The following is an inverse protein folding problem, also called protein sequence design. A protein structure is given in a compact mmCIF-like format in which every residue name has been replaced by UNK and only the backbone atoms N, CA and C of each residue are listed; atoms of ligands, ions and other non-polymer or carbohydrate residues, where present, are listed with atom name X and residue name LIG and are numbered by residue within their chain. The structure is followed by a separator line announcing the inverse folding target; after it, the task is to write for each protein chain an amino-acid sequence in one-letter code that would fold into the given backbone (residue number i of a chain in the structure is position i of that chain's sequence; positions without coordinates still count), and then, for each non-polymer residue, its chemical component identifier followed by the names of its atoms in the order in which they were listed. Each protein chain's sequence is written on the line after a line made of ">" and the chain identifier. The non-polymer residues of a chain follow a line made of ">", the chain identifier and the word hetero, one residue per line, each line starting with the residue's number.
data_IF_291842886818
#
_entry.id   IF_291842886818
#
_cell.length_a   1.000
_cell.length_b   1.000
_cell.length_c   1.000
_cell.angle_alpha   90.00
_cell.angle_beta   90.00
_cell.angle_gamma   90.00
#
_symmetry.space_group_name_H-M   'P 1'
#
loop_
_entity.id
_entity.type
_entity.pdbx_description
1 polymer ?
#
# COMPACT_ATOMS: atom_id res chain seq x y z
N UNK A 1 34.41 -22.10 -9.32
CA UNK A 1 32.74 -22.85 -9.97
C UNK A 1 32.33 -21.68 -10.96
N UNK A 2 32.85 -22.09 -12.62
CA UNK A 2 32.63 -22.00 -13.98
C UNK A 2 30.99 -21.64 -13.89
N UNK A 3 30.57 -20.40 -13.97
CA UNK A 3 29.35 -20.05 -14.30
C UNK A 3 28.79 -20.16 -15.93
N UNK A 4 28.68 -21.42 -16.19
CA UNK A 4 28.45 -21.91 -17.44
C UNK A 4 26.72 -20.82 -17.92
N UNK A 5 26.81 -19.94 -19.03
CA UNK A 5 26.46 -18.81 -19.57
C UNK A 5 25.33 -19.45 -20.57
N UNK A 6 24.17 -20.00 -19.95
CA UNK A 6 23.13 -20.76 -20.66
C UNK A 6 22.15 -19.62 -21.85
N UNK A 7 22.76 -19.34 -23.15
CA UNK A 7 22.36 -18.28 -23.83
C UNK A 7 20.67 -18.65 -24.07
N UNK A 8 20.66 -19.79 -24.61
CA UNK A 8 18.91 -20.33 -24.61
C UNK A 8 18.21 -19.86 -23.07
N UNK A 9 18.96 -19.64 -22.37
CA UNK A 9 17.25 -19.22 -21.14
C UNK A 9 17.04 -17.80 -21.64
N UNK A 10 17.80 -17.01 -22.66
CA UNK A 10 17.35 -15.96 -23.47
C UNK A 10 15.84 -16.16 -24.08
N UNK A 11 15.60 -17.56 -24.74
CA UNK A 11 14.18 -17.17 -25.38
C UNK A 11 13.21 -17.47 -24.26
N UNK A 12 13.42 -18.16 -22.74
CA UNK A 12 12.29 -18.41 -22.07
C UNK A 12 11.78 -16.76 -21.88
N UNK A 13 12.60 -15.62 -21.40
CA UNK A 13 12.75 -14.21 -20.67
C UNK A 13 12.38 -13.44 -22.01
N UNK A 14 12.76 -13.57 -22.94
CA UNK A 14 12.56 -12.53 -23.93
C UNK A 14 10.66 -12.31 -23.78
N UNK A 15 9.92 -13.21 -24.67
CA UNK A 15 8.45 -13.22 -24.51
C UNK A 15 7.45 -11.87 -23.60
N UNK A 16 8.48 -12.78 -22.11
CA UNK A 16 8.31 -11.71 -21.11
C UNK A 16 8.38 -10.30 -20.62
N UNK A 17 10.13 -10.28 -21.38
CA UNK A 17 10.43 -9.13 -21.16
C UNK A 17 10.15 -7.91 -22.47
N UNK A 18 9.64 -8.35 -23.48
CA UNK A 18 9.04 -7.51 -24.59
C UNK A 18 7.88 -7.39 -24.39
N UNK A 19 6.99 -7.91 -23.64
CA UNK A 19 5.76 -7.60 -22.99
C UNK A 19 5.49 -6.63 -21.82
N UNK A 20 6.36 -6.81 -20.82
CA UNK A 20 6.85 -6.29 -19.90
C UNK A 20 7.25 -4.19 -20.69
N UNK A 21 8.19 -4.51 -21.13
CA UNK A 21 8.63 -3.78 -21.99
C UNK A 21 7.44 -2.72 -22.81
N UNK A 22 6.86 -3.49 -23.55
CA UNK A 22 5.75 -2.80 -24.27
C UNK A 22 5.03 -2.14 -23.55
N UNK A 23 4.26 -2.86 -22.28
CA UNK A 23 3.31 -2.44 -21.12
C UNK A 23 3.58 -1.09 -20.52
N UNK A 24 5.16 -1.19 -19.95
CA UNK A 24 5.44 -0.10 -19.30
C UNK A 24 6.14 0.81 -19.78
N UNK A 25 7.77 0.81 -21.43
CA UNK A 25 7.85 1.83 -22.00
C UNK A 25 6.85 2.74 -22.67
N UNK A 26 5.81 2.45 -23.12
CA UNK A 26 4.78 2.92 -24.59
C UNK A 26 4.05 3.90 -23.24
N UNK A 27 3.42 3.60 -22.07
CA UNK A 27 2.54 4.27 -21.34
C UNK A 27 3.83 5.25 -20.79
N UNK A 28 5.02 5.11 -20.18
CA UNK A 28 5.84 6.11 -19.43
C UNK A 28 6.47 7.24 -20.78
N UNK A 29 6.60 6.53 -21.63
CA UNK A 29 6.89 8.29 -22.90
C UNK A 29 5.76 8.73 -23.14
N UNK A 30 4.40 8.28 -22.86
CA UNK A 30 3.72 9.08 -23.39
C UNK A 30 3.52 9.89 -22.43
N UNK A 31 3.49 9.36 -20.94
CA UNK A 31 3.24 10.27 -19.97
C UNK A 31 4.51 11.57 -19.89
N UNK A 32 5.72 10.91 -20.13
CA UNK A 32 6.85 12.34 -20.15
C UNK A 32 6.26 13.09 -21.53
N UNK A 33 5.86 12.69 -22.21
CA UNK A 33 5.76 13.62 -23.91
C UNK A 33 4.71 14.43 -23.33
N UNK A 34 3.29 14.11 -22.89
CA UNK A 34 2.32 15.21 -22.34
C UNK A 34 2.85 15.79 -21.10
N UNK A 35 3.75 15.41 -20.19
CA UNK A 35 3.97 16.46 -19.32
C UNK A 35 5.39 17.59 -19.57
N UNK A 36 5.61 17.60 -20.92
CA UNK A 36 6.06 18.96 -21.62
C UNK A 36 5.13 19.54 -22.44
N UNK A 37 4.04 18.82 -22.46
CA UNK A 37 3.08 19.29 -23.41
C UNK A 37 1.43 20.20 -22.69
N UNK A 38 1.01 21.10 -23.57
CA UNK A 38 0.00 21.54 -23.02
C UNK A 38 -1.23 20.82 -24.13
N UNK A 39 -2.06 20.52 -23.46
CA UNK A 39 -3.11 19.31 -24.39
C UNK A 39 -4.41 19.77 -24.62
N UNK A 40 -4.57 20.67 -25.61
CA UNK A 40 -6.21 21.23 -25.89
C UNK A 40 -6.97 20.52 -26.80
N UNK A 41 -8.28 20.76 -26.63
CA UNK A 41 -8.86 19.82 -27.69
C UNK A 41 -9.02 19.82 -29.02
N UNK A 42 -9.44 18.65 -29.48
CA UNK A 42 -9.13 18.53 -30.97
C UNK A 42 -7.80 17.67 -31.54
N UNK A 43 -6.80 17.43 -30.49
CA UNK A 43 -5.57 16.66 -30.77
C UNK A 43 -4.71 18.07 -31.28
N UNK A 44 -4.51 19.10 -30.56
CA UNK A 44 -3.58 20.33 -30.64
C UNK A 44 -2.93 19.97 -29.35
N UNK A 45 -1.21 20.06 -29.38
CA UNK A 45 -0.52 20.13 -28.48
C UNK A 45 0.32 21.34 -28.99
N UNK A 46 0.99 21.82 -27.50
CA UNK A 46 1.70 23.19 -27.56
C UNK A 46 2.99 22.77 -26.40
N UNK A 47 3.91 23.04 -26.79
CA UNK A 47 5.10 23.16 -26.30
C UNK A 47 5.24 23.65 -24.98
N UNK A 48 5.13 23.65 -23.55
CA UNK A 48 5.33 23.89 -22.84
C UNK A 48 6.37 24.08 -21.81
N UNK A 49 7.36 23.22 -22.15
CA UNK A 49 8.46 22.79 -21.55
C UNK A 49 8.47 22.31 -20.24
N UNK A 50 8.77 23.18 -19.19
CA UNK A 50 8.92 22.61 -17.52
C UNK A 50 7.97 23.22 -16.56
N UNK A 51 6.75 24.08 -17.03
CA UNK A 51 5.44 24.84 -16.83
C UNK A 51 4.70 24.31 -16.05
N UNK A 52 4.66 23.01 -16.71
CA UNK A 52 3.53 22.39 -15.62
C UNK A 52 4.54 21.89 -14.34
N UNK A 53 5.83 21.84 -14.10
CA UNK A 53 6.49 21.13 -12.86
C UNK A 53 6.61 22.08 -12.03
N UNK A 54 6.72 23.60 -12.49
CA UNK A 54 6.75 24.80 -11.83
C UNK A 54 5.79 24.83 -10.90
N UNK A 55 4.87 24.88 -11.80
CA UNK A 55 3.40 25.38 -11.30
C UNK A 55 2.92 24.14 -10.07
N UNK A 56 3.48 22.68 -10.67
CA UNK A 56 3.10 21.60 -9.67
C UNK A 56 3.93 21.95 -8.27
N UNK A 57 5.20 22.19 -8.45
CA UNK A 57 6.07 22.61 -7.35
C UNK A 57 5.72 23.90 -6.25
N UNK A 58 4.85 24.23 -6.44
CA UNK A 58 4.32 25.70 -6.28
C UNK A 58 2.71 25.74 -5.69
N UNK A 59 2.29 24.65 -6.21
CA UNK A 59 1.02 24.02 -5.58
C UNK A 59 0.73 23.82 -4.12
N UNK A 60 -0.15 24.73 -3.31
CA UNK A 60 -0.26 23.94 -2.17
C UNK A 60 -1.04 22.82 -2.26
N UNK A 61 -1.95 22.88 -3.05
CA UNK A 61 -3.29 21.34 -3.26
C UNK A 61 -2.15 20.00 -3.21
N UNK A 62 -1.22 20.13 -4.08
CA UNK A 62 -0.28 19.11 -4.23
C UNK A 62 0.58 18.68 -3.02
N UNK A 63 1.12 19.70 -2.13
CA UNK A 63 1.46 19.01 -1.19
C UNK A 63 0.96 18.83 -0.20
N UNK A 64 0.24 19.29 -0.18
CA UNK A 64 -1.62 18.88 0.89
C UNK A 64 -2.09 17.31 0.60
N UNK A 65 -1.93 17.00 -0.92
CA UNK A 65 -2.03 15.86 -1.00
C UNK A 65 -0.91 15.07 -0.70
N UNK A 66 0.37 15.04 -0.75
CA UNK A 66 1.78 14.48 -0.32
C UNK A 66 1.41 14.18 1.07
N UNK A 67 1.30 15.49 2.06
CA UNK A 67 1.59 15.08 3.55
C UNK A 67 0.09 14.32 3.81
N UNK A 68 -0.83 14.30 3.38
CA UNK A 68 -1.81 13.57 3.11
C UNK A 68 -1.00 12.05 3.29
N UNK A 69 -0.82 11.86 2.12
CA UNK A 69 -0.46 10.22 1.73
C UNK A 69 0.39 9.74 2.94
N UNK A 70 1.59 10.59 2.92
CA UNK A 70 2.60 10.20 4.25
C UNK A 70 2.06 9.89 5.54
N UNK A 71 0.94 10.70 5.95
CA UNK A 71 0.09 10.71 7.20
C UNK A 71 -0.15 9.27 7.34
N UNK A 72 -1.40 8.52 5.74
CA UNK A 72 -2.03 7.89 5.97
C UNK A 72 -1.18 6.43 5.92
N UNK A 73 0.03 6.09 5.08
CA UNK A 73 0.75 5.37 4.64
C UNK A 73 1.76 5.55 6.37
N UNK A 74 1.93 6.17 7.08
CA UNK A 74 2.40 6.16 8.83
C UNK A 74 1.53 5.21 9.66
N UNK A 75 0.04 5.92 9.45
CA UNK A 75 -0.84 5.47 10.65
C UNK A 75 -0.85 4.04 10.22
N UNK A 76 -1.52 4.01 9.08
CA UNK A 76 -1.97 2.32 8.87
C UNK A 76 -0.54 1.13 8.88
N UNK A 77 0.62 1.65 8.38
CA UNK A 77 2.03 0.96 8.84
C UNK A 77 1.87 0.75 10.48
N UNK A 78 1.64 2.29 10.77
CA UNK A 78 1.56 1.75 12.56
C UNK A 78 0.96 0.51 13.16
N UNK A 79 -0.35 0.94 12.86
CA UNK A 79 -1.36 -0.48 13.24
C UNK A 79 -1.60 -1.41 12.63
N UNK A 80 -1.19 -1.86 11.31
CA UNK A 80 -0.93 -3.25 10.87
C UNK A 80 -0.03 -3.52 10.73
N UNK A 81 1.31 -3.40 11.05
CA UNK A 81 2.71 -4.41 11.49
C UNK A 81 2.43 -4.78 12.69
N UNK A 82 2.11 -4.00 13.80
CA UNK A 82 2.19 -4.83 14.98
C UNK A 82 0.65 -5.50 15.54
N UNK A 83 -0.45 -5.28 14.51
CA UNK A 83 -1.59 -6.22 14.69
C UNK A 83 -1.05 -7.30 13.72
N UNK A 84 -0.72 -7.02 12.92
CA UNK A 84 -0.25 -8.37 11.83
C UNK A 84 0.41 -9.79 12.91
N UNK A 85 1.86 -8.88 13.41
CA UNK A 85 2.62 -9.72 14.06
C UNK A 85 1.84 -10.27 15.27
N UNK A 86 1.06 -9.43 16.19
CA UNK A 86 0.33 -10.47 17.28
C UNK A 86 -0.78 -11.24 16.96
N UNK A 87 -1.31 -10.98 15.90
CA UNK A 87 -2.20 -11.94 15.03
C UNK A 87 -1.53 -13.19 14.78
N UNK A 88 -0.36 -13.16 14.03
CA UNK A 88 0.35 -14.17 13.71
C UNK A 88 1.33 -15.27 14.59
N UNK A 89 1.78 -14.03 15.77
CA UNK A 89 2.17 -15.12 16.60
C UNK A 89 0.87 -15.65 17.94
N UNK A 90 -0.41 -15.78 17.86
CA UNK A 90 -1.22 -16.12 18.32
C UNK A 90 -1.68 -17.31 17.20
N UNK A 91 -1.98 -17.12 16.15
CA UNK A 91 -2.13 -18.10 15.04
C UNK A 91 -1.47 -19.96 15.48
N UNK A 92 -2.60 -21.10 15.35
CA UNK A 92 -1.91 -22.58 15.41
C UNK A 92 -0.72 -22.33 14.47
N UNK A 93 -0.22 -23.48 15.09
CA UNK A 93 1.39 -24.06 14.74
C UNK A 93 1.09 -25.24 13.79
N UNK A 94 0.14 -25.84 14.14
CA UNK A 94 0.08 -27.67 13.88
C UNK A 94 -1.24 -27.73 14.33
N UNK A 95 -2.06 -28.73 13.37
CA UNK A 95 -3.39 -28.99 13.33
C UNK A 95 -4.12 -28.80 11.99
N UNK A 96 -5.62 -28.83 12.13
CA UNK A 96 -6.57 -28.67 11.04
C UNK A 96 -6.72 -26.92 11.57
N UNK A 97 -6.27 -26.23 12.59
CA UNK A 97 -6.81 -25.04 12.96
C UNK A 97 -5.47 -24.10 12.26
N UNK A 98 -4.45 -24.59 11.53
CA UNK A 98 -3.61 -23.95 10.56
C UNK A 98 -4.51 -23.61 9.19
N UNK A 99 -4.72 -24.29 8.98
CA UNK A 99 -5.91 -24.13 7.30
C UNK A 99 -6.60 -22.79 7.34
N UNK A 100 -7.21 -23.72 8.45
CA UNK A 100 -8.78 -22.54 8.94
C UNK A 100 -8.29 -21.36 9.38
N UNK A 101 -7.41 -21.00 10.00
CA UNK A 101 -7.02 -19.75 9.85
C UNK A 101 -5.98 -19.12 8.99
N UNK A 102 -5.60 -19.83 8.12
CA UNK A 102 -4.95 -19.06 6.79
C UNK A 102 -5.45 -18.78 6.04
N UNK A 103 -7.04 -19.64 5.71
CA UNK A 103 -8.13 -19.30 4.80
C UNK A 103 -9.17 -18.11 5.44
N UNK A 104 -10.00 -18.20 6.89
CA UNK A 104 -10.24 -16.59 6.71
C UNK A 104 -9.24 -15.38 7.47
N UNK A 105 -7.22 -15.59 7.45
CA UNK A 105 -6.97 -14.38 6.78
C UNK A 105 -6.39 -14.12 5.64
N UNK A 106 -6.96 -15.00 4.71
CA UNK A 106 -6.91 -14.76 3.26
C UNK A 106 -8.23 -13.79 2.40
N UNK A 107 -9.21 -14.05 3.69
CA UNK A 107 -10.37 -13.85 2.96
C UNK A 107 -10.46 -12.36 2.59
N UNK A 108 -10.27 -11.30 3.41
CA UNK A 108 -10.23 -9.80 3.08
C UNK A 108 -9.42 -9.80 1.44
N UNK A 109 -8.05 -10.42 1.80
CA UNK A 109 -7.28 -10.13 0.53
C UNK A 109 -7.69 -10.67 -0.89
N UNK A 110 -8.71 -11.50 -0.65
CA UNK A 110 -9.28 -12.07 -1.98
C UNK A 110 -10.30 -11.34 -2.64
N UNK A 111 -10.75 -10.02 -1.56
CA UNK A 111 -12.12 -9.42 -2.40
C UNK A 111 -11.47 -7.89 -2.72
N UNK A 112 -11.79 -7.90 -4.23
CA UNK A 112 -11.47 -7.06 -5.32
C UNK A 112 -11.45 -5.32 -4.51
N UNK A 113 -10.39 -4.42 -4.80
CA UNK A 113 -10.64 -3.28 -4.34
C UNK A 113 -12.15 -2.14 -4.29
N UNK A 114 -12.43 -2.57 -5.31
CA UNK A 114 -13.35 -1.55 -5.64
C UNK A 114 -14.96 -2.16 -4.92
N UNK A 115 -14.99 -3.57 -4.75
CA UNK A 115 -16.11 -4.60 -3.66
C UNK A 115 -15.89 -3.89 -2.31
N UNK A 116 -14.56 -4.02 -1.92
CA UNK A 116 -14.08 -3.31 -0.64
C UNK A 116 -14.57 -1.43 -0.12
N UNK A 117 -14.34 -1.25 -1.09
CA UNK A 117 -15.27 0.26 -1.24
C UNK A 117 -16.18 0.54 -1.47
N UNK A 118 -17.06 -0.71 -1.46
CA UNK A 118 -18.68 -0.48 -1.92
C UNK A 118 -18.76 -1.19 -0.52
N UNK A 119 -18.25 -1.89 -0.16
CA UNK A 119 -19.03 -2.55 0.90
C UNK A 119 -19.23 -1.77 2.42
N UNK A 120 -17.58 -0.79 2.49
CA UNK A 120 -17.29 -0.03 3.30
C UNK A 120 -18.16 1.28 3.78
N UNK A 121 -18.38 1.72 1.79
CA UNK A 121 -19.24 2.82 1.32
C UNK A 121 -21.03 3.06 1.86
N UNK A 122 -21.62 1.42 2.09
CA UNK A 122 -23.08 0.87 2.34
C UNK A 122 -22.71 1.04 4.12
N UNK A 123 -21.62 0.05 4.58
CA UNK A 123 -21.47 -0.15 6.06
C UNK A 123 -21.41 0.77 7.39
N UNK A 124 -20.73 1.60 6.30
CA UNK A 124 -20.19 2.75 7.47
C UNK A 124 -21.56 3.99 7.40
N UNK A 125 -22.46 3.80 6.32
CA UNK A 125 -23.59 4.85 6.19
C UNK A 125 -24.47 4.87 7.64
N UNK A 126 -24.14 6.52 7.87
CA UNK A 126 -25.15 6.36 9.12
C UNK A 126 -26.86 6.23 9.54
N UNK A 127 -26.79 6.42 8.22
CA UNK A 127 -28.66 6.32 8.26
C UNK A 127 -29.18 4.21 7.45
N UNK A 128 -28.12 3.74 6.96
CA UNK A 128 -28.71 2.32 6.91
C UNK A 128 -27.32 1.40 6.81
N UNK A 129 -26.38 1.96 7.51
CA UNK A 129 -25.28 0.67 7.59
C UNK A 129 -25.33 0.40 9.23
N UNK A 130 -24.90 -0.59 9.23
CA UNK A 130 -24.78 -1.42 9.78
C UNK A 130 -23.82 -0.70 11.19
N UNK A 131 -22.87 -0.15 10.81
CA UNK A 131 -21.28 0.41 11.37
C UNK A 131 -21.84 1.30 12.00
N UNK A 132 -22.46 2.22 11.51
CA UNK A 132 -22.90 3.94 11.49
C UNK A 132 -24.33 4.08 12.47
N UNK A 133 -25.04 2.72 12.06
CA UNK A 133 -26.18 2.52 12.85
C UNK A 133 -25.53 2.05 14.52
N UNK A 134 -25.04 1.57 14.31
CA UNK A 134 -24.61 1.09 15.59
C UNK A 134 -23.34 2.17 17.08
N UNK A 135 -22.54 2.55 15.84
CA UNK A 135 -21.44 3.63 16.45
C UNK A 135 -22.64 4.79 16.85
N UNK A 136 -23.68 5.14 16.19
CA UNK A 136 -24.85 6.32 16.99
C UNK A 136 -25.20 5.80 17.88
N UNK A 137 -25.61 4.87 17.87
CA UNK A 137 -26.67 3.93 18.81
C UNK A 137 -25.85 4.15 19.75
N UNK A 138 -24.76 4.52 20.41
CA UNK A 138 -23.51 4.47 21.28
C UNK A 138 -23.72 5.97 21.87
N UNK A 139 -24.11 6.61 20.94
CA UNK A 139 -24.05 8.41 21.29
C UNK A 139 -22.66 8.90 20.84
N UNK A 140 -22.28 8.54 19.94
CA UNK A 140 -21.00 8.90 18.93
C UNK A 140 -21.78 9.57 17.90
N UNK A 141 -21.59 10.79 17.34
CA UNK A 141 -22.46 11.39 16.83
C UNK A 141 -21.12 10.87 14.79
N UNK A 142 -21.28 10.04 14.58
CA UNK A 142 -20.63 9.39 13.22
C UNK A 142 -21.55 9.33 11.85
N UNK A 143 -20.61 10.30 11.38
CA UNK A 143 -21.21 10.31 9.49
C UNK A 143 -19.51 10.96 8.66
N UNK A 144 -19.34 9.82 7.91
CA UNK A 144 -18.22 9.84 7.26
C UNK A 144 -18.41 10.68 5.89
N UNK A 145 -19.36 10.83 5.22
CA UNK A 145 -19.82 11.58 4.26
C UNK A 145 -19.72 13.08 4.57
N UNK A 146 -20.23 13.92 6.17
CA UNK A 146 -19.83 15.09 6.30
C UNK A 146 -18.98 15.35 7.34
N UNK A 147 -18.29 14.48 8.08
CA UNK A 147 -17.30 14.81 9.10
C UNK A 147 -15.70 14.10 8.60
N UNK A 148 -14.55 15.05 8.36
CA UNK A 148 -13.20 14.91 7.71
C UNK A 148 -12.80 13.93 8.91
N UNK A 149 -12.96 14.12 9.79
CA UNK A 149 -12.37 13.17 11.15
C UNK A 149 -13.09 11.43 10.68
N UNK A 150 -14.57 11.33 10.74
CA UNK A 150 -14.67 10.45 10.57
C UNK A 150 -14.62 9.73 8.95
N UNK A 151 -14.53 10.44 8.20
CA UNK A 151 -14.04 9.92 6.63
C UNK A 151 -12.44 9.00 6.55
N UNK A 152 -11.65 9.76 7.40
CA UNK A 152 -9.90 9.70 7.79
C UNK A 152 -10.52 8.39 8.71
N UNK A 153 -10.79 8.33 9.45
CA UNK A 153 -11.50 6.75 10.31
C UNK A 153 -12.37 5.66 9.74
N UNK A 154 -12.94 6.20 8.98
CA UNK A 154 -13.39 5.25 8.09
C UNK A 154 -12.71 4.41 6.92
N UNK A 155 -11.90 5.16 6.32
CA UNK A 155 -10.63 5.22 5.39
C UNK A 155 -9.75 4.14 5.87
N UNK A 156 -9.33 4.63 6.79
CA UNK A 156 -8.15 3.46 7.54
C UNK A 156 -7.93 2.41 8.33
N UNK A 157 -9.59 2.49 9.06
CA UNK A 157 -10.18 1.19 9.47
C UNK A 157 -10.26 0.23 8.43
N UNK A 158 -10.95 0.56 7.50
CA UNK A 158 -11.25 -0.06 5.70
C UNK A 158 -10.13 -0.84 5.51
N UNK A 159 -8.64 0.29 5.20
CA UNK A 159 -7.25 -0.33 4.82
C UNK A 159 -6.94 -1.41 5.88
N UNK A 160 -7.13 -1.04 6.98
CA UNK A 160 -6.36 -1.92 7.82
C UNK A 160 -7.05 -3.18 8.19
N UNK A 161 -8.53 -3.02 7.93
CA UNK A 161 -9.14 -4.80 7.31
C UNK A 161 -8.72 -4.93 6.61
N UNK A 162 -8.61 -4.69 5.61
CA UNK A 162 -8.38 -5.70 3.93
C UNK A 162 -6.63 -6.40 4.33
N UNK A 163 -6.00 -5.13 4.62
CA UNK A 163 -4.31 -5.51 4.33
C UNK A 163 -3.62 -5.76 5.51
N UNK A 164 -4.33 -6.06 7.10
CA UNK A 164 -3.62 -6.52 8.08
C UNK A 164 -3.01 -8.09 7.49
N UNK A 165 -4.17 -8.65 6.52
CA UNK A 165 -4.03 -10.01 6.06
C UNK A 165 -2.42 -10.55 5.44
N UNK A 166 -2.04 -9.39 5.12
CA UNK A 166 -0.97 -9.87 3.64
C UNK A 166 0.06 -9.76 5.11
N UNK A 167 -0.09 -8.96 6.32
CA UNK A 167 0.87 -9.12 7.30
C UNK A 167 0.91 -9.95 8.03
N UNK A 168 0.18 -10.56 8.69
CA UNK A 168 -0.07 -11.65 9.40
C UNK A 168 0.22 -12.95 8.48
N UNK A 169 -0.05 -13.17 7.72
CA UNK A 169 0.48 -14.23 6.54
C UNK A 169 2.07 -14.08 6.19
N UNK A 170 2.77 -13.10 6.25
CA UNK A 170 4.05 -12.94 5.75
C UNK A 170 4.50 -13.25 7.31
N UNK A 171 4.05 -12.78 8.68
CA UNK A 171 4.61 -12.91 9.56
C UNK A 171 4.78 -14.35 10.12
N UNK A 172 3.60 -15.15 9.78
CA UNK A 172 2.85 -16.09 9.96
C UNK A 172 4.13 -17.04 9.26
N UNK A 173 4.14 -17.27 8.08
CA UNK A 173 5.36 -17.57 7.32
C UNK A 173 6.67 -17.44 7.77
N UNK A 174 6.86 -16.49 8.41
CA UNK A 174 8.71 -15.90 9.34
C UNK A 174 8.48 -16.99 10.16
N UNK A 175 7.42 -16.83 11.22
CA UNK A 175 7.17 -17.53 12.57
C UNK A 175 7.55 -19.53 12.29
N UNK A 176 6.83 -19.64 11.43
CA UNK A 176 6.92 -21.19 11.33
C UNK A 176 8.19 -21.16 10.53
N UNK A 177 9.15 -20.52 9.58
CA UNK A 177 9.93 -20.84 9.48
C UNK A 177 11.74 -21.36 10.41
N UNK A 178 11.06 -20.89 11.85
CA UNK A 178 11.96 -20.64 12.23
C UNK A 178 12.16 -22.50 13.27
N UNK A 179 13.51 -22.81 13.19
CA UNK A 179 13.36 -24.36 13.58
C UNK A 179 13.01 -24.36 15.10
N UNK A 180 12.58 -25.76 15.37
CA UNK A 180 11.68 -25.76 16.86
C UNK A 180 13.10 -26.24 17.82
N UNK A 181 14.02 -26.13 17.78
CA UNK A 181 15.33 -26.35 18.23
C UNK A 181 15.96 -24.75 18.85
N UNK A 182 15.76 -23.79 18.69
CA UNK A 182 15.57 -22.39 19.17
C UNK A 182 14.46 -22.42 20.33
N UNK A 183 13.32 -22.32 19.97
CA UNK A 183 12.24 -22.81 20.95
C UNK A 183 12.96 -23.98 22.09
N UNK A 184 12.94 -25.06 22.06
CA UNK A 184 13.43 -25.80 22.88
C UNK A 184 14.42 -25.42 23.46
N UNK A 185 15.90 -24.82 23.18
CA UNK A 185 16.68 -23.98 23.86
C UNK A 185 16.23 -22.73 24.70
N UNK A 186 15.57 -21.96 24.49
CA UNK A 186 14.63 -20.97 25.09
C UNK A 186 14.13 -22.10 26.61
N UNK A 187 13.23 -23.01 26.17
CA UNK A 187 12.52 -23.69 27.52
C UNK A 187 13.47 -23.92 28.08
N UNK A 188 14.48 -24.96 27.66
CA UNK A 188 15.96 -25.02 29.12
C UNK A 188 16.38 -24.32 29.53
N UNK A 189 16.14 -22.52 29.03
CA UNK A 189 17.12 -21.59 29.60
C UNK A 189 16.14 -20.95 30.49
N UNK A 190 14.34 -21.17 30.64
CA UNK A 190 13.47 -20.77 31.11
C UNK A 190 13.23 -19.44 30.53
N UNK A 191 13.36 -19.08 29.39
CA UNK A 191 12.92 -17.49 28.96
C UNK A 191 11.27 -17.27 28.98
N UNK A 192 11.17 -16.72 29.23
CA UNK A 192 10.06 -15.70 28.95
C UNK A 192 9.62 -15.58 27.49
N UNK A 193 7.92 -15.82 27.58
CA UNK A 193 7.36 -15.60 26.21
C UNK A 193 8.13 -13.98 25.12
N UNK A 194 8.31 -13.00 25.94
CA UNK A 194 8.41 -11.56 25.87
C UNK A 194 10.14 -11.76 25.17
N UNK A 195 11.34 -12.63 25.94
CA UNK A 195 12.69 -13.08 25.69
C UNK A 195 12.55 -13.62 24.64
N UNK A 196 11.77 -14.99 24.54
CA UNK A 196 11.54 -15.89 22.83
C UNK A 196 10.95 -14.56 21.92
N UNK A 197 9.94 -13.50 22.15
CA UNK A 197 9.95 -13.26 20.88
C UNK A 197 10.85 -12.03 20.60
N UNK A 198 11.46 -11.33 21.77
CA UNK A 198 12.68 -10.14 21.34
C UNK A 198 13.63 -10.77 20.48
N UNK A 199 14.10 -12.18 21.13
CA UNK A 199 15.39 -12.53 20.83
C UNK A 199 15.78 -13.77 20.03
N UNK A 200 14.38 -14.34 19.63
CA UNK A 200 14.36 -15.26 18.40
C UNK A 200 13.86 -15.32 17.67
N UNK A 201 11.93 -15.00 18.05
CA UNK A 201 11.17 -14.24 16.45
C UNK A 201 11.27 -13.27 15.91
N UNK A 202 11.86 -11.67 16.87
CA UNK A 202 11.64 -10.53 15.93
C UNK A 202 12.78 -10.62 15.05
N UNK A 203 14.17 -10.91 15.66
CA UNK A 203 15.06 -11.01 14.80
C UNK A 203 15.00 -12.14 13.71
N UNK A 204 14.59 -13.18 13.72
CA UNK A 204 14.47 -14.27 12.61
C UNK A 204 13.40 -13.59 11.71
N UNK A 205 12.42 -12.99 11.99
CA UNK A 205 11.47 -12.61 11.08
C UNK A 205 11.43 -11.25 10.39
N UNK A 206 12.58 -10.56 10.91
CA UNK A 206 13.00 -9.28 10.39
C UNK A 206 12.71 -8.95 8.88
N UNK A 207 13.48 -10.15 8.38
CA UNK A 207 13.68 -9.58 6.19
C UNK A 207 12.37 -10.20 6.21
N UNK A 208 11.62 -10.55 6.64
CA UNK A 208 10.18 -10.96 5.91
C UNK A 208 9.65 -9.53 6.69
N UNK A 209 9.86 -9.00 7.90
CA UNK A 209 9.19 -7.91 8.69
C UNK A 209 9.07 -6.64 7.49
N UNK A 210 10.75 -6.52 7.03
CA UNK A 210 10.85 -5.51 6.09
C UNK A 210 10.16 -5.95 4.67
N UNK A 211 9.98 -7.23 4.17
CA UNK A 211 9.47 -6.66 3.07
C UNK A 211 7.94 -6.70 3.37
N UNK A 212 7.30 -6.75 4.40
CA UNK A 212 5.94 -6.61 4.47
C UNK A 212 5.85 -5.11 4.74
N UNK A 213 6.76 -4.43 5.53
CA UNK A 213 6.57 -2.91 5.59
C UNK A 213 7.24 -2.30 4.46
N UNK A 214 7.88 -2.94 3.67
CA UNK A 214 7.83 -1.93 1.95
C UNK A 214 7.03 -2.27 1.19
N UNK A 215 6.39 -3.59 1.34
CA UNK A 215 5.42 -3.60 0.39
C UNK A 215 3.88 -2.65 0.68
N UNK A 216 3.65 -3.08 1.83
CA UNK A 216 2.30 -1.73 2.41
C UNK A 216 2.70 -0.51 2.32
N UNK A 217 3.76 0.17 2.37
CA UNK A 217 4.27 0.98 2.38
C UNK A 217 4.29 1.73 0.60
N UNK A 218 4.32 1.19 -0.14
CA UNK A 218 4.60 1.21 -1.38
C UNK A 218 3.39 1.03 -2.18
N UNK A 219 2.24 0.45 -1.54
CA UNK A 219 0.21 -0.19 -1.86
C UNK A 219 0.04 1.07 -1.62
N UNK A 220 0.12 1.49 -0.12
CA UNK A 220 -0.70 2.55 0.70
C UNK A 220 -0.21 3.84 0.37
N UNK A 221 0.77 3.98 -0.32
CA UNK A 221 1.14 5.47 -1.04
C UNK A 221 0.86 5.78 -2.38
N UNK A 222 0.39 4.65 -3.02
CA UNK A 222 -0.37 4.35 -4.51
C UNK A 222 -1.72 4.26 -4.13
N UNK A 223 -2.63 4.25 -2.83
CA UNK A 223 -4.36 3.98 -2.59
C UNK A 223 -4.64 5.01 -3.05
N UNK A 224 -6.11 4.25 -3.90
CA UNK A 224 -6.62 5.24 -4.94
C UNK A 224 -7.69 4.50 -5.01
N UNK A 225 -8.23 3.19 -5.12
CA UNK A 225 -9.56 2.89 -5.47
C UNK A 225 -10.38 2.36 -4.83
N UNK A 226 -10.25 2.31 -3.33
CA UNK A 226 -11.09 2.21 -2.15
C UNK A 226 -11.66 3.70 -1.61
N UNK A 227 -10.75 4.57 -1.18
CA UNK A 227 -10.91 5.81 -0.35
C UNK A 227 -11.50 6.46 -1.46
N UNK A 228 -11.43 6.34 -2.94
CA UNK A 228 -12.41 6.61 -3.92
C UNK A 228 -14.05 6.55 -4.12
N UNK A 229 -13.70 5.60 -3.87
CA UNK A 229 -15.23 4.50 -3.97
C UNK A 229 -15.98 5.04 -2.57
N UNK A 230 -15.45 4.81 -1.62
CA UNK A 230 -16.05 5.38 -0.19
C UNK A 230 -16.14 6.80 0.11
N UNK A 231 -15.53 7.66 -0.54
CA UNK A 231 -15.43 9.07 -0.03
C UNK A 231 -15.33 9.98 -0.92
N UNK A 232 -14.90 9.64 -2.46
CA UNK A 232 -14.57 10.64 -3.51
C UNK A 232 -13.37 11.42 -3.24
N UNK A 233 -12.83 11.28 -2.62
CA UNK A 233 -11.96 12.02 -1.87
C UNK A 233 -12.12 13.28 -0.54
N UNK A 234 -13.78 13.08 -0.49
CA UNK A 234 -14.39 14.07 0.47
C UNK A 234 -14.70 13.70 1.76
N UNK A 235 -15.46 14.54 2.81
CA UNK A 235 -15.81 15.63 2.70
C UNK A 235 -14.78 16.78 2.14
N UNK A 236 -15.25 17.83 1.23
CA UNK A 236 -14.14 18.60 0.88
C UNK A 236 -12.97 18.29 0.18
N UNK A 237 -11.36 18.40 0.55
CA UNK A 237 -10.53 17.57 0.33
C UNK A 237 -9.53 16.53 0.71
N UNK A 238 -10.92 16.54 2.25
CA UNK A 238 -9.61 15.59 3.48
C UNK A 238 -9.66 14.57 3.15
N UNK A 239 -10.00 13.32 2.43
CA UNK A 239 -9.21 12.32 2.07
C UNK A 239 -8.94 12.32 0.21
N UNK A 240 -8.85 13.36 0.00
CA UNK A 240 -8.18 13.39 -1.71
C UNK A 240 -6.53 13.58 -1.44
N UNK A 241 -6.09 12.20 -1.49
CA UNK A 241 -5.03 11.55 -1.61
C UNK A 241 -4.20 12.26 -3.06
N UNK A 242 -2.82 11.66 -3.11
CA UNK A 242 -2.11 12.12 -4.27
C UNK A 242 -2.66 11.51 -5.69
N UNK A 243 -2.83 10.20 -5.29
CA UNK A 243 -3.66 9.53 -6.58
C UNK A 243 -5.00 9.92 -6.99
N UNK A 244 -6.24 10.47 -6.18
CA UNK A 244 -7.46 11.02 -6.64
C UNK A 244 -6.66 12.24 -6.82
N UNK A 245 -6.14 12.59 -6.39
CA UNK A 245 -5.98 14.41 -7.08
C UNK A 245 -5.77 14.06 -8.75
N UNK A 246 -4.42 13.18 -8.81
CA UNK A 246 -4.13 12.53 -10.30
C UNK A 246 -5.00 12.46 -11.37
N UNK A 247 -5.83 11.31 -11.01
CA UNK A 247 -6.96 10.89 -11.48
C UNK A 247 -7.98 12.06 -11.82
N UNK A 248 -8.47 13.11 -10.47
CA UNK A 248 -9.33 13.86 -10.90
C UNK A 248 -8.98 15.09 -11.86
N UNK A 249 -7.44 15.49 -11.65
CA UNK A 249 -7.08 16.67 -13.31
C UNK A 249 -6.99 15.43 -14.17
N UNK A 250 -6.22 14.17 -14.49
CA UNK A 250 -5.83 13.55 -15.53
C UNK A 250 -7.46 13.49 -16.67
N UNK A 251 -8.93 12.35 -15.72
CA UNK A 251 -9.90 12.28 -16.06
C UNK A 251 -10.65 13.10 -15.90
N UNK A 252 -11.08 13.66 -14.89
CA UNK A 252 -12.32 14.69 -14.63
C UNK A 252 -12.14 16.06 -15.01
N UNK A 253 -11.22 16.27 -15.15
CA UNK A 253 -11.05 17.88 -16.41
C UNK A 253 -10.22 18.06 -17.42
N UNK A 254 -10.01 16.55 -17.71
CA UNK A 254 -9.15 15.95 -19.51
C UNK A 254 -8.04 17.10 -19.58
N UNK A 255 -7.10 17.27 -18.08
CA UNK A 255 -5.62 18.49 -18.26
C UNK A 255 -5.49 17.43 -18.25
N UNK A 256 -4.31 16.86 -19.42
CA UNK A 256 -3.26 15.63 -19.62
C UNK A 256 -2.31 16.26 -19.41
N UNK A 257 -1.75 17.37 -19.44
CA UNK A 257 -0.60 18.00 -19.49
C UNK A 257 -0.47 17.80 -17.85
N UNK A 258 -0.38 18.81 -17.10
CA UNK A 258 -0.50 18.95 -15.89
C UNK A 258 -0.55 17.91 -14.91
N UNK A 259 -1.96 16.46 -15.63
CA UNK A 259 -1.53 15.38 -14.90
C UNK A 259 -0.46 14.78 -15.23
N UNK A 260 0.24 14.81 -16.10
CA UNK A 260 1.01 13.96 -16.54
C UNK A 260 2.43 13.93 -15.88
N UNK A 261 2.84 15.33 -15.74
CA UNK A 261 3.28 16.07 -15.25
C UNK A 261 3.48 15.21 -13.44
N UNK A 262 2.61 15.67 -12.98
CA UNK A 262 2.13 15.26 -11.33
C UNK A 262 2.22 13.58 -11.16
N UNK A 263 1.76 13.24 -12.33
CA UNK A 263 2.11 11.51 -12.52
C UNK A 263 3.44 11.04 -12.47
N UNK A 264 4.70 11.78 -13.00
CA UNK A 264 5.98 11.54 -13.35
C UNK A 264 6.54 11.93 -11.85
N UNK A 265 6.15 13.36 -11.18
CA UNK A 265 6.94 13.38 -10.19
C UNK A 265 5.99 12.70 -9.19
N UNK A 266 5.33 11.88 -9.39
CA UNK A 266 4.33 10.99 -8.14
C UNK A 266 5.63 9.52 -8.31
N UNK A 267 5.49 8.91 -9.44
CA UNK A 267 6.16 8.12 -10.13
C UNK A 267 7.66 8.43 -9.42
N UNK A 268 8.40 9.07 -9.52
CA UNK A 268 10.14 9.43 -8.72
C UNK A 268 10.15 9.35 -7.45
N UNK A 269 9.05 9.75 -6.93
CA UNK A 269 8.99 9.97 -5.71
C UNK A 269 8.62 8.28 -5.19
N UNK A 270 7.99 8.07 -5.64
CA UNK A 270 8.10 6.34 -5.21
C UNK A 270 8.90 6.10 -5.29
N UNK A 271 9.92 5.57 -6.48
CA UNK A 271 10.93 5.25 -6.69
C UNK A 271 12.12 5.45 -5.65
N UNK A 272 12.18 6.58 -5.56
CA UNK A 272 13.20 7.21 -4.96
C UNK A 272 12.59 6.38 -3.40
N UNK A 273 11.61 6.63 -3.09
CA UNK A 273 11.32 5.84 -1.59
C UNK A 273 11.91 4.42 -1.45
N UNK A 274 11.26 3.66 -2.60
CA UNK A 274 11.59 2.36 -2.95
C UNK A 274 13.35 1.76 -3.12
N UNK A 275 13.58 2.76 -3.58
CA UNK A 275 15.22 2.45 -3.56
C UNK A 275 15.93 2.83 -2.24
N UNK A 276 15.51 3.73 -1.50
CA UNK A 276 15.94 3.96 -0.13
C UNK A 276 15.45 2.81 0.85
N UNK A 277 14.26 2.45 0.77
CA UNK A 277 14.20 1.20 1.37
C UNK A 277 15.13 0.04 0.94
N UNK A 278 15.12 -0.25 -0.18
CA UNK A 278 15.81 -1.36 -0.65
C UNK A 278 17.40 -1.25 -0.52
N UNK A 279 17.85 -0.17 -0.47
CA UNK A 279 19.20 0.28 -0.31
C UNK A 279 19.41 -0.26 1.44
N UNK A 280 18.36 -0.30 2.31
CA UNK A 280 18.26 -0.15 4.13
C UNK A 280 18.39 -1.85 4.09
N UNK A 281 17.45 -2.44 3.25
CA UNK A 281 16.92 -3.67 3.21
C UNK A 281 18.65 -4.81 2.86
N UNK A 282 19.05 -4.06 1.72
CA UNK A 282 20.25 -4.91 1.43
C UNK A 282 21.71 -5.05 2.36
N UNK A 283 21.74 -3.42 2.70
CA UNK A 283 22.65 -2.68 4.02
C UNK A 283 22.95 -4.01 5.14
N UNK A 284 21.44 -3.95 5.69
CA UNK A 284 21.27 -4.65 7.01
C UNK A 284 21.67 -6.53 6.42
N UNK A 285 21.59 -7.48 5.31
CA UNK A 285 21.93 -8.37 4.84
C UNK A 285 23.44 -8.65 4.85
N UNK A 286 24.29 -7.45 4.42
CA UNK A 286 25.41 -7.42 4.20
C UNK A 286 26.40 -7.37 5.56
N UNK A 287 25.52 -6.84 6.21
CA UNK A 287 26.18 -6.79 8.05
C UNK A 287 25.98 -7.48 8.92
N UNK A 288 25.77 -9.00 7.98
CA UNK A 288 25.67 -10.40 8.81
C UNK A 288 25.75 -11.50 8.24
#
# INVERSE_FOLDING_TARGET
>A
MDRTWNNKAWFLVLPVLVLVAFSAVIPLMTVVNYSVQDTFGNNQFFWAGTEWFEELLHSDRFWEAMVRNLIFSFIILAIEVPLGIFIALNMPKKGWGVPACLVLMALPLLIPWNVVGTIWQVFGRNDIGLLGYYVNALGIDYNYVQDPFDAWVTVIIMDVWHWTSLVVLLCYAGLVSIPDAFYQAAKIDGASRWAVFRYIQLPKMQRVLLIAVLLRFMDSFMIYTEPFVVTGGGPGNSTTFLSIDLVKTALGQFDLGPAAAKSLVYFLIILLLSWVFYTVMTNYDAER
#
